data_IF_575163962728
#
_entry.id   IF_575163962728
#
_cell.length_a   1.000
_cell.length_b   1.000
_cell.length_c   1.000
_cell.angle_alpha   90.00
_cell.angle_beta   90.00
_cell.angle_gamma   90.00
#
_symmetry.space_group_name_H-M   'P 1'
#
loop_
_entity.id
_entity.type
_entity.pdbx_description
1 polymer ?
#
# COMPACT_ATOMS: atom_id res chain seq x y z
N UNK A 1 -28.22 13.53 -10.43
CA UNK A 1 -29.09 15.34 -9.71
C UNK A 1 -30.37 14.82 -8.67
N UNK A 2 -31.35 14.51 -8.87
CA UNK A 2 -32.30 14.25 -8.09
C UNK A 2 -31.81 14.09 -6.55
N UNK A 3 -31.40 12.66 -6.21
CA UNK A 3 -30.53 12.10 -5.10
C UNK A 3 -29.72 13.74 -4.49
N UNK A 4 -28.53 13.85 -5.57
CA UNK A 4 -28.10 14.44 -4.52
C UNK A 4 -28.62 16.07 -4.27
N UNK A 5 -29.51 16.65 -4.98
CA UNK A 5 -30.63 17.88 -4.39
C UNK A 5 -30.78 17.18 -3.70
N UNK A 6 -31.45 16.69 -3.08
CA UNK A 6 -32.38 15.87 -1.58
C UNK A 6 -31.65 15.76 -0.68
N UNK A 7 -30.18 15.44 -1.29
CA UNK A 7 -29.44 15.56 -0.06
C UNK A 7 -28.75 16.98 0.26
N UNK A 8 -28.46 17.33 -0.53
CA UNK A 8 -27.67 18.93 0.19
C UNK A 8 -29.02 19.75 0.58
N UNK A 9 -30.49 19.45 -0.14
CA UNK A 9 -31.48 20.26 0.34
C UNK A 9 -31.49 20.21 1.79
N UNK A 10 -31.14 18.87 2.51
CA UNK A 10 -31.32 18.56 3.88
C UNK A 10 -30.35 18.99 4.94
N UNK A 11 -29.51 19.58 4.73
CA UNK A 11 -28.22 19.92 5.13
C UNK A 11 -28.18 20.33 6.66
N UNK A 12 -29.74 20.64 7.29
CA UNK A 12 -29.73 20.62 8.77
C UNK A 12 -30.63 19.38 9.52
N UNK A 13 -31.17 18.29 7.92
CA UNK A 13 -31.56 16.99 8.99
C UNK A 13 -30.93 16.09 8.33
N UNK A 14 -29.80 16.46 8.43
CA UNK A 14 -28.44 15.54 7.92
C UNK A 14 -28.32 14.17 9.17
N UNK A 15 -28.07 15.18 10.27
CA UNK A 15 -27.75 14.29 11.40
C UNK A 15 -29.16 13.35 11.83
N UNK A 16 -30.29 13.65 12.09
CA UNK A 16 -31.24 13.14 11.72
C UNK A 16 -31.60 11.62 11.04
N UNK A 17 -31.23 12.17 9.81
CA UNK A 17 -31.35 11.34 8.57
C UNK A 17 -30.06 9.96 9.29
N UNK A 18 -29.40 10.50 9.80
CA UNK A 18 -27.85 9.48 9.91
C UNK A 18 -28.54 8.48 11.66
N UNK A 19 -29.18 9.45 12.00
CA UNK A 19 -29.55 8.47 13.66
C UNK A 19 -30.60 7.48 13.16
N UNK A 20 -31.32 7.89 12.56
CA UNK A 20 -32.70 7.08 11.65
C UNK A 20 -31.90 5.86 10.55
N UNK A 21 -30.60 5.71 10.34
CA UNK A 21 -30.42 4.97 9.07
C UNK A 21 -30.16 4.36 8.74
N UNK A 22 -29.91 3.42 10.65
CA UNK A 22 -29.07 2.04 10.67
C UNK A 22 -30.51 1.20 9.76
N UNK A 23 -31.57 1.39 10.27
CA UNK A 23 -32.34 0.16 9.98
C UNK A 23 -33.78 -0.04 9.03
N UNK A 24 -33.93 0.88 8.13
CA UNK A 24 -34.99 0.87 7.48
C UNK A 24 -34.32 1.51 6.05
N UNK A 25 -33.55 2.16 6.02
CA UNK A 25 -33.07 2.77 4.54
C UNK A 25 -31.90 2.35 3.98
N UNK A 26 -31.09 1.06 5.09
CA UNK A 26 -29.68 0.12 4.26
C UNK A 26 -30.50 -1.07 3.68
N UNK A 27 -31.80 -1.26 3.57
CA UNK A 27 -31.80 -2.39 2.80
C UNK A 27 -32.83 -1.80 1.72
N UNK A 28 -32.73 -0.53 1.49
CA UNK A 28 -33.52 -0.08 0.61
C UNK A 28 -31.97 0.84 -0.17
N UNK A 29 -31.11 0.86 0.25
CA UNK A 29 -29.72 1.29 -0.38
C UNK A 29 -29.45 -0.54 -1.10
N UNK A 30 -29.30 -1.36 -0.15
CA UNK A 30 -28.82 -2.62 -0.85
C UNK A 30 -29.58 -2.93 -1.79
N UNK A 31 -31.13 -2.87 -2.07
CA UNK A 31 -32.14 -3.35 -3.28
C UNK A 31 -31.55 -2.35 -4.08
N UNK A 32 -31.32 -0.63 -3.72
CA UNK A 32 -31.33 0.11 -5.11
C UNK A 32 -30.02 0.34 -5.39
N UNK A 33 -28.70 -0.26 -4.61
CA UNK A 33 -27.68 -0.95 -5.28
C UNK A 33 -27.39 -2.34 -6.17
N UNK A 34 -28.50 -3.03 -5.64
CA UNK A 34 -28.20 -4.13 -6.74
C UNK A 34 -29.63 -3.79 -8.16
N UNK A 35 -29.73 -2.59 -8.15
CA UNK A 35 -30.78 -2.14 -9.50
C UNK A 35 -29.95 -1.07 -9.85
N UNK A 36 -28.89 -0.42 -9.36
CA UNK A 36 -28.54 1.06 -10.12
C UNK A 36 -27.23 0.43 -10.67
N UNK A 37 -26.99 -0.13 -11.33
CA UNK A 37 -25.53 -0.76 -12.17
C UNK A 37 -25.01 0.49 -12.39
N UNK A 38 -23.96 0.45 -12.04
CA UNK A 38 -22.70 1.37 -12.76
C UNK A 38 -22.84 2.75 -12.76
N UNK A 39 -23.28 3.48 -12.05
CA UNK A 39 -23.62 4.89 -12.18
C UNK A 39 -22.82 5.90 -10.72
N UNK A 40 -21.71 5.73 -11.70
CA UNK A 40 -20.34 6.24 -10.51
C UNK A 40 -21.03 7.50 -9.93
N UNK A 41 -21.91 8.69 -10.19
CA UNK A 41 -22.38 9.97 -9.90
C UNK A 41 -23.31 9.34 -8.68
N UNK A 42 -24.17 8.61 -8.38
CA UNK A 42 -24.86 7.95 -7.79
C UNK A 42 -23.28 7.91 -6.40
N UNK A 43 -23.03 7.23 -6.73
CA UNK A 43 -22.05 6.34 -5.59
C UNK A 43 -21.42 8.08 -4.83
N UNK A 44 -20.50 8.64 -5.75
CA UNK A 44 -20.14 9.49 -5.45
C UNK A 44 -21.00 10.71 -4.35
N UNK A 45 -22.34 10.62 -4.68
CA UNK A 45 -23.14 11.42 -3.37
C UNK A 45 -23.21 10.60 -2.59
N UNK A 46 -23.24 9.30 -2.35
CA UNK A 46 -23.23 8.34 -1.02
C UNK A 46 -22.39 8.26 -0.91
N UNK A 47 -20.58 7.99 -0.89
CA UNK A 47 -19.65 7.91 0.03
C UNK A 47 -19.99 9.57 0.31
N UNK A 48 -19.87 10.54 -0.62
CA UNK A 48 -19.68 11.81 0.68
C UNK A 48 -20.32 11.94 1.79
N UNK A 49 -21.66 11.38 1.93
CA UNK A 49 -22.60 11.76 2.51
C UNK A 49 -22.87 10.63 3.80
N UNK A 50 -22.37 9.19 3.62
CA UNK A 50 -22.03 8.18 4.64
C UNK A 50 -20.86 7.37 4.68
N UNK A 51 -20.39 8.17 4.38
CA UNK A 51 -18.96 7.37 4.87
C UNK A 51 -18.64 7.61 6.19
N UNK A 52 -19.15 8.76 7.02
CA UNK A 52 -19.30 8.70 8.36
C UNK A 52 -19.98 7.60 8.98
N UNK A 53 -20.69 6.60 8.69
CA UNK A 53 -21.21 5.67 8.77
C UNK A 53 -21.03 3.91 8.53
N UNK A 54 -20.10 3.85 9.92
CA UNK A 54 -19.51 2.15 10.16
C UNK A 54 -19.78 0.91 9.05
N UNK A 55 -21.40 1.14 9.20
CA UNK A 55 -22.18 -0.41 8.38
C UNK A 55 -21.66 -0.09 6.69
N UNK A 56 -21.54 1.10 6.03
CA UNK A 56 -21.59 1.23 5.17
C UNK A 56 -20.55 0.56 4.14
N UNK A 57 -19.62 0.44 4.60
CA UNK A 57 -18.53 -0.02 3.80
C UNK A 57 -18.65 -1.63 3.69
N UNK A 58 -19.22 -1.81 4.96
CA UNK A 58 -18.76 -4.01 4.66
C UNK A 58 -20.38 -3.39 3.69
N UNK A 59 -21.10 -3.26 3.61
CA UNK A 59 -22.34 -3.40 2.79
C UNK A 59 -22.21 -3.48 1.43
N UNK A 60 -21.30 -2.29 0.92
CA UNK A 60 -20.46 -2.24 -0.45
C UNK A 60 -19.60 -3.27 -0.72
N UNK A 61 -19.02 -3.88 0.47
CA UNK A 61 -17.87 -4.84 0.16
C UNK A 61 -18.66 -6.33 0.00
N UNK A 62 -19.32 -6.51 0.91
CA UNK A 62 -20.28 -7.73 0.72
C UNK A 62 -21.49 -7.96 -0.34
N UNK A 63 -22.43 -6.57 -0.65
CA UNK A 63 -23.34 -6.77 -1.96
C UNK A 63 -23.14 -6.17 -3.10
N UNK A 64 -21.86 -5.21 -3.25
CA UNK A 64 -21.93 -4.40 -4.78
C UNK A 64 -21.00 -5.27 -5.40
N UNK A 65 -21.17 -5.21 -6.57
CA UNK A 65 -20.33 -5.55 -7.50
C UNK A 65 -19.00 -5.27 -7.25
N UNK A 66 -18.11 -5.78 -8.11
CA UNK A 66 -16.60 -5.24 -8.25
C UNK A 66 -16.19 -4.08 -8.97
N UNK A 67 -17.14 -3.54 -9.86
CA UNK A 67 -17.08 -2.10 -10.38
C UNK A 67 -17.22 -0.98 -9.35
N UNK A 68 -18.41 -1.28 -8.25
CA UNK A 68 -19.15 -0.68 -7.52
C UNK A 68 -17.97 -0.58 -6.58
N UNK A 69 -17.50 -1.50 -5.42
CA UNK A 69 -16.25 -1.16 -4.85
C UNK A 69 -14.79 -0.36 -5.22
N UNK A 70 -14.74 -0.81 -6.49
CA UNK A 70 -13.75 0.10 -7.21
C UNK A 70 -14.01 1.52 -7.19
N UNK A 71 -14.57 1.85 -7.53
CA UNK A 71 -15.64 3.02 -7.88
C UNK A 71 -15.41 3.75 -6.10
N UNK A 72 -15.78 3.27 -5.38
CA UNK A 72 -15.70 3.41 -3.88
C UNK A 72 -14.22 3.90 -3.25
N UNK A 73 -13.79 3.03 -3.30
CA UNK A 73 -12.32 3.13 -3.28
C UNK A 73 -11.81 4.33 -4.55
N UNK A 74 -11.86 4.42 -5.82
CA UNK A 74 -11.31 5.76 -5.85
C UNK A 74 -11.71 6.99 -5.81
N UNK A 75 -12.99 7.34 -4.90
CA UNK A 75 -13.40 8.26 -4.33
C UNK A 75 -12.78 8.46 -2.74
N UNK A 76 -12.79 7.08 -2.10
CA UNK A 76 -11.98 7.42 -1.24
C UNK A 76 -10.38 7.35 -1.19
N UNK A 77 -9.63 7.18 -2.24
CA UNK A 77 -8.34 6.96 -2.61
C UNK A 77 -8.18 8.96 -2.42
N UNK A 78 -8.73 9.61 -3.11
CA UNK A 78 -9.15 10.98 -3.95
C UNK A 78 -9.90 11.87 -2.67
N UNK A 79 -10.53 11.69 -1.63
CA UNK A 79 -11.41 12.06 -0.35
C UNK A 79 -10.83 12.15 0.60
N UNK A 80 -9.62 11.41 0.69
CA UNK A 80 -8.72 11.29 1.91
C UNK A 80 -8.57 12.54 2.53
N UNK A 81 -8.92 13.04 3.72
CA UNK A 81 -8.84 14.38 4.85
C UNK A 81 -8.75 14.27 6.03
N UNK A 82 -8.37 15.35 6.69
CA UNK A 82 -8.26 14.87 8.54
C UNK A 82 -9.16 14.45 9.33
N UNK A 83 -10.22 14.85 8.50
CA UNK A 83 -11.65 14.10 8.92
C UNK A 83 -12.35 13.04 8.78
N UNK A 84 -11.41 11.86 8.02
CA UNK A 84 -11.38 10.81 7.67
C UNK A 84 -11.69 9.82 8.79
N UNK A 85 -13.02 9.01 9.31
CA UNK A 85 -13.19 8.36 10.13
C UNK A 85 -12.38 7.16 10.41
N UNK A 86 -11.82 6.84 11.71
CA UNK A 86 -10.81 5.81 11.83
C UNK A 86 -12.15 4.07 11.78
N UNK A 87 -12.66 3.92 11.57
CA UNK A 87 -13.41 3.08 11.02
C UNK A 87 -13.29 2.67 9.43
N UNK A 88 -13.18 3.90 9.21
CA UNK A 88 -12.63 3.42 7.15
C UNK A 88 -11.22 2.12 7.03
N UNK A 89 -10.28 3.20 7.95
CA UNK A 89 -9.19 3.00 8.15
C UNK A 89 -9.05 1.32 8.90
N UNK A 90 -9.66 0.61 9.72
CA UNK A 90 -9.95 -0.27 10.57
C UNK A 90 -10.29 -1.23 9.20
N UNK A 91 -11.22 -1.19 8.74
CA UNK A 91 -12.18 -1.59 7.57
C UNK A 91 -11.28 -2.10 6.68
N UNK A 92 -10.35 -1.22 5.72
CA UNK A 92 -9.72 -1.12 4.81
C UNK A 92 -8.29 -2.35 5.05
N UNK A 93 -7.95 -2.04 6.23
CA UNK A 93 -7.09 -3.32 7.13
C UNK A 93 -7.25 -4.36 7.19
N UNK A 94 -8.59 -4.73 7.68
CA UNK A 94 -9.15 -6.06 7.68
C UNK A 94 -9.39 -6.72 6.39
N UNK A 95 -10.19 -5.99 5.40
CA UNK A 95 -10.27 -6.35 3.98
C UNK A 95 -8.72 -6.73 3.15
N UNK A 96 -7.58 -6.17 3.51
CA UNK A 96 -6.78 -6.08 3.06
C UNK A 96 -5.89 -7.61 3.30
N UNK A 97 -5.87 -7.73 5.00
CA UNK A 97 -5.69 -8.49 5.37
C UNK A 97 -6.49 -9.96 5.09
N UNK A 98 -7.64 -9.96 4.64
CA UNK A 98 -8.66 -11.28 4.51
C UNK A 98 -8.42 -11.16 2.52
N UNK A 99 -7.61 -10.55 1.99
CA UNK A 99 -7.81 -10.55 0.57
C UNK A 99 -6.10 -11.16 0.43
N UNK A 100 -5.20 -10.86 1.58
CA UNK A 100 -3.96 -11.47 1.31
C UNK A 100 -3.75 -12.92 0.94
N UNK A 101 -4.97 -13.28 1.50
CA UNK A 101 -4.87 -14.83 1.46
C UNK A 101 -4.83 -15.54 0.41
N UNK A 102 -5.67 -14.39 -0.83
CA UNK A 102 -6.28 -14.94 -1.94
C UNK A 102 -5.21 -14.44 -3.08
N UNK A 103 -4.59 -13.67 -3.11
CA UNK A 103 -3.54 -13.10 -4.16
C UNK A 103 -2.40 -14.18 -4.67
N UNK A 104 -2.26 -15.29 -3.67
CA UNK A 104 -1.23 -16.64 -3.98
C UNK A 104 -1.93 -17.41 -5.18
N UNK A 105 -3.31 -16.98 -5.62
CA UNK A 105 -3.80 -18.54 -6.21
C UNK A 105 -4.60 -17.79 -7.16
N UNK A 106 -3.84 -17.01 -8.91
CA UNK A 106 -4.29 -16.38 -10.02
C UNK A 106 -4.15 -17.74 -11.11
N UNK A 107 -5.07 -18.15 -11.92
CA UNK A 107 -4.99 -18.65 -13.11
C UNK A 107 -6.33 -18.20 -13.90
N UNK A 108 -7.66 -17.63 -12.58
CA UNK A 108 -9.03 -17.33 -13.39
C UNK A 108 -9.43 -15.58 -13.73
N UNK A 109 -10.29 -15.87 -14.29
CA UNK A 109 -10.77 -14.44 -14.35
C UNK A 109 -11.64 -13.73 -13.41
N UNK A 110 -12.19 -14.39 -12.48
CA UNK A 110 -12.77 -14.39 -10.76
C UNK A 110 -11.64 -13.51 -10.16
N UNK A 111 -10.17 -14.21 -10.27
CA UNK A 111 -9.21 -13.90 -9.49
C UNK A 111 -8.76 -12.26 -10.00
N UNK A 112 -8.82 -12.00 -10.92
CA UNK A 112 -8.41 -10.87 -11.53
C UNK A 112 -9.57 -9.63 -10.97
N UNK A 113 -10.51 -9.61 -10.56
CA UNK A 113 -11.39 -8.55 -10.18
C UNK A 113 -10.82 -8.41 -8.65
N UNK A 114 -10.75 -9.34 -8.33
CA UNK A 114 -10.41 -9.55 -6.84
C UNK A 114 -8.40 -9.00 -6.66
N UNK A 115 -8.04 -9.64 -7.86
CA UNK A 115 -6.15 -8.59 -7.16
C UNK A 115 -6.25 -7.06 -7.93
N UNK A 116 -7.11 -6.56 -9.03
CA UNK A 116 -7.46 -5.23 -8.90
C UNK A 116 -7.61 -4.37 -7.93
N UNK A 117 -9.44 -4.92 -6.88
CA UNK A 117 -9.60 -4.39 -5.97
C UNK A 117 -8.56 -4.71 -4.90
N UNK A 118 -7.93 -5.60 -4.86
CA UNK A 118 -6.70 -5.60 -3.57
C UNK A 118 -5.46 -4.74 -3.95
N UNK A 119 -5.00 -4.19 -5.09
CA UNK A 119 -4.58 -3.23 -5.24
C UNK A 119 -4.82 -1.60 -5.08
N UNK A 120 -6.31 -1.67 -5.19
CA UNK A 120 -6.54 -0.49 -5.13
C UNK A 120 -7.28 -0.05 -3.38
N UNK A 121 -7.39 -1.38 -2.98
CA UNK A 121 -7.43 -1.72 -1.13
C UNK A 121 -5.66 -0.72 -0.44
N UNK A 122 -4.60 -1.44 -1.34
CA UNK A 122 -3.11 -1.57 -1.20
C UNK A 122 -2.91 0.11 -1.67
N UNK A 123 -3.09 0.77 -2.29
CA UNK A 123 -3.04 2.07 -2.85
C UNK A 123 -3.76 3.06 -1.74
N UNK A 124 -5.18 2.86 -1.43
CA UNK A 124 -5.66 3.59 -0.50
C UNK A 124 -4.94 3.70 0.72
N UNK A 125 -4.21 2.40 1.57
CA UNK A 125 -3.42 2.25 2.47
C UNK A 125 -2.35 2.88 2.10
N UNK A 126 -1.62 2.82 1.20
CA UNK A 126 -0.72 4.12 0.88
C UNK A 126 -0.52 5.36 1.02
N UNK A 127 -1.81 5.65 0.48
CA UNK A 127 -2.30 7.32 0.68
C UNK A 127 -2.08 7.50 2.22
N UNK A 128 -3.43 6.35 2.96
CA UNK A 128 -3.69 6.88 4.60
C UNK A 128 -2.61 7.25 4.98
N UNK A 129 -1.40 5.71 5.39
CA UNK A 129 -0.01 5.81 6.44
C UNK A 129 0.42 6.69 5.68
N UNK A 130 0.79 7.73 4.35
CA UNK A 130 1.93 8.74 4.29
C UNK A 130 1.14 10.09 4.77
N UNK A 131 0.46 9.90 5.51
CA UNK A 131 -0.35 11.36 6.16
C UNK A 131 0.48 11.63 7.71
N UNK A 132 0.76 12.45 7.60
CA UNK A 132 1.53 13.54 9.08
C UNK A 132 0.10 13.87 10.44
N UNK A 133 -0.45 13.06 10.54
CA UNK A 133 -1.52 13.34 11.68
C UNK A 133 -1.45 12.54 13.22
N UNK A 134 -1.23 13.11 14.31
CA UNK A 134 -0.96 13.17 14.92
C UNK A 134 -1.85 11.75 15.85
N UNK A 135 -2.68 10.92 15.64
CA UNK A 135 -2.92 9.46 15.47
C UNK A 135 -3.11 8.67 15.12
N UNK A 136 -1.28 8.14 14.64
CA UNK A 136 -1.11 7.14 14.28
C UNK A 136 -1.32 5.38 15.14
N UNK A 137 -2.48 5.51 15.39
CA UNK A 137 -2.34 4.22 15.60
C UNK A 137 -3.31 3.27 15.11
N UNK A 138 -3.83 3.61 13.82
CA UNK A 138 -3.65 2.68 12.82
C UNK A 138 -2.42 2.47 12.33
N UNK A 139 -1.40 2.73 12.46
CA UNK A 139 -0.22 2.72 11.98
C UNK A 139 0.68 1.55 13.27
N UNK A 140 0.16 1.90 14.08
CA UNK A 140 0.80 0.89 15.20
C UNK A 140 0.38 -0.67 15.22
N UNK A 141 -0.58 -0.94 14.06
CA UNK A 141 -1.41 -2.31 13.71
C UNK A 141 0.56 -3.08 13.11
N UNK A 142 1.18 -3.99 14.08
CA UNK A 142 1.34 -4.83 13.99
C UNK A 142 1.13 -6.45 12.72
N UNK A 143 -0.16 -6.40 12.78
CA UNK A 143 -0.63 -7.20 11.94
C UNK A 143 -0.55 -7.04 10.65
N UNK A 144 -1.00 -5.94 10.40
CA UNK A 144 -1.42 -4.98 8.97
C UNK A 144 0.71 -5.29 8.19
N UNK A 145 1.78 -4.70 9.36
CA UNK A 145 2.87 -4.99 8.70
C UNK A 145 3.31 -6.19 8.36
N UNK A 146 3.09 -7.41 9.32
CA UNK A 146 3.22 -9.17 8.98
C UNK A 146 2.32 -9.47 7.91
N UNK A 147 1.04 -9.09 7.21
CA UNK A 147 0.65 -9.14 6.21
C UNK A 147 1.43 -8.67 5.50
N UNK A 148 1.57 -7.76 4.99
CA UNK A 148 2.20 -6.72 4.00
C UNK A 148 3.66 -7.48 3.80
N UNK A 149 4.39 -7.26 4.68
CA UNK A 149 6.03 -7.92 4.47
C UNK A 149 5.80 -9.52 4.04
N UNK A 150 4.26 -10.58 4.56
CA UNK A 150 4.12 -11.59 3.77
C UNK A 150 3.72 -11.44 2.21
N UNK A 151 3.47 -10.99 1.80
CA UNK A 151 2.57 -10.90 0.95
C UNK A 151 3.91 -9.98 0.09
N UNK A 152 4.86 -9.54 -0.16
CA UNK A 152 5.59 -8.94 -0.47
C UNK A 152 6.74 -10.47 -0.40
N UNK A 153 6.80 -11.01 0.42
CA UNK A 153 7.66 -12.63 -0.12
C UNK A 153 6.97 -13.22 -0.85
N UNK A 154 5.67 -13.41 -0.65
CA UNK A 154 4.75 -14.45 -1.25
C UNK A 154 5.34 -14.20 -3.42
N UNK A 155 4.73 -12.92 -3.26
CA UNK A 155 4.75 -12.38 -5.06
C UNK A 155 6.68 -12.16 -5.04
N UNK A 156 7.31 -11.65 -4.41
CA UNK A 156 9.01 -11.95 -4.33
C UNK A 156 9.45 -13.21 -5.37
N UNK A 157 9.22 -14.29 -4.46
CA UNK A 157 8.94 -15.81 -4.85
C UNK A 157 8.23 -16.10 -6.31
N UNK A 158 7.32 -15.76 -6.39
CA UNK A 158 6.46 -16.19 -7.39
C UNK A 158 7.12 -15.46 -8.83
N UNK A 159 7.44 -14.35 -8.68
CA UNK A 159 8.67 -13.50 -9.52
C UNK A 159 9.52 -14.09 -9.98
N UNK A 160 10.10 -14.63 -8.75
CA UNK A 160 11.84 -15.59 -9.26
C UNK A 160 11.26 -16.74 -10.12
N UNK A 161 10.25 -17.30 -9.55
CA UNK A 161 9.82 -18.59 -10.42
C UNK A 161 9.27 -18.65 -11.58
N UNK A 162 8.72 -17.52 -11.72
CA UNK A 162 8.21 -16.99 -13.27
C UNK A 162 8.69 -15.91 -13.70
N UNK A 163 9.71 -16.37 -14.74
CA UNK A 163 10.53 -15.26 -15.33
C UNK A 163 9.74 -14.15 -16.62
N UNK A 164 8.40 -14.98 -17.34
CA UNK A 164 7.23 -13.84 -17.71
C UNK A 164 5.89 -13.84 -17.28
N UNK A 165 5.88 -14.09 -15.91
CA UNK A 165 4.98 -13.69 -15.16
C UNK A 165 4.73 -12.16 -15.08
N UNK A 166 3.36 -11.97 -14.83
CA UNK A 166 2.70 -10.06 -14.19
C UNK A 166 3.50 -9.78 -13.17
N UNK A 167 4.45 -10.67 -12.36
CA UNK A 167 5.20 -10.16 -11.12
C UNK A 167 6.65 -10.31 -11.67
N UNK A 168 7.14 -10.72 -12.93
CA UNK A 168 8.37 -10.81 -12.91
C UNK A 168 9.25 -9.68 -12.89
N UNK A 169 10.59 -9.46 -12.90
CA UNK A 169 11.52 -8.30 -12.89
C UNK A 169 11.33 -8.33 -14.64
N UNK A 170 10.89 -7.28 -14.89
CA UNK A 170 11.44 -6.09 -16.04
C UNK A 170 12.55 -5.21 -16.01
N UNK A 171 13.42 -5.96 -16.69
CA UNK A 171 14.58 -4.87 -17.18
C UNK A 171 14.07 -4.08 -18.56
N UNK A 172 14.44 -3.01 -18.71
CA UNK A 172 14.42 -1.55 -19.71
C UNK A 172 14.64 -2.95 -21.11
N UNK A 173 13.21 -2.80 -21.93
CA UNK A 173 13.08 -3.00 -22.89
C UNK A 173 13.01 -1.63 -23.73
N UNK A 174 14.02 -1.24 -24.26
CA UNK A 174 14.09 0.17 -24.39
C UNK A 174 12.62 -0.21 -25.65
N UNK A 175 11.54 0.72 -25.64
CA UNK A 175 10.53 1.11 -26.53
C UNK A 175 10.52 1.48 -27.36
N UNK A 176 10.61 1.04 -28.69
CA UNK A 176 11.00 1.71 -30.34
C UNK A 176 10.22 3.32 -29.71
N UNK A 177 10.91 4.39 -30.29
CA UNK A 177 10.09 5.49 -30.38
C UNK A 177 8.72 5.80 -31.06
N UNK A 178 7.89 5.73 -30.02
CA UNK A 178 6.19 5.95 -30.30
C UNK A 178 5.34 5.20 -29.43
N UNK A 179 5.31 3.94 -28.78
CA UNK A 179 4.59 3.62 -28.02
C UNK A 179 4.11 3.75 -26.51
N UNK A 180 3.64 4.65 -26.27
CA UNK A 180 2.48 5.06 -25.01
C UNK A 180 2.43 3.09 -24.69
N UNK A 181 2.81 3.05 -24.18
CA UNK A 181 2.08 1.21 -23.91
C UNK A 181 2.49 1.93 -22.11
N UNK A 182 2.12 2.35 -21.24
CA UNK A 182 1.93 2.00 -19.98
C UNK A 182 1.47 0.43 -20.26
N UNK A 183 2.25 -0.44 -19.19
CA UNK A 183 1.71 -1.91 -19.34
C UNK A 183 0.39 -2.03 -18.67
N UNK A 184 -0.37 -2.45 -19.76
CA UNK A 184 -1.77 -2.69 -19.02
C UNK A 184 -1.92 -3.98 -18.23
N UNK A 185 -1.25 -3.76 -16.93
CA UNK A 185 -1.15 -4.75 -16.07
C UNK A 185 -1.70 -4.39 -15.00
N UNK A 186 -3.07 -5.01 -15.06
CA UNK A 186 -3.66 -4.35 -13.49
C UNK A 186 -3.12 -4.28 -12.48
N UNK A 187 -1.67 -5.20 -11.83
CA UNK A 187 -0.78 -5.17 -10.74
C UNK A 187 0.28 -4.51 -11.13
N UNK A 188 0.26 -3.00 -12.03
CA UNK A 188 1.61 -2.79 -12.53
C UNK A 188 1.95 -1.88 -10.43
N UNK A 189 3.13 -1.84 -10.66
CA UNK A 189 3.32 -1.07 -8.76
C UNK A 189 2.99 -1.75 -7.78
N UNK A 190 2.26 -2.39 -8.01
CA UNK A 190 1.98 -3.42 -6.79
C UNK A 190 2.99 -3.86 -5.61
N UNK A 191 4.20 -4.29 -6.12
CA UNK A 191 5.42 -3.96 -5.14
C UNK A 191 5.92 -2.56 -4.56
N UNK A 192 5.93 -1.56 -5.59
CA UNK A 192 6.34 -0.80 -5.21
C UNK A 192 5.46 0.08 -4.01
N UNK A 193 3.95 -0.06 -4.05
CA UNK A 193 2.52 -0.13 -2.84
C UNK A 193 3.14 -0.93 -1.99
N UNK A 194 3.74 -1.89 -1.71
CA UNK A 194 3.76 -2.75 -1.06
C UNK A 194 5.02 -2.22 0.05
N UNK A 195 6.07 -1.92 -0.10
CA UNK A 195 7.45 -1.43 0.16
C UNK A 195 7.07 0.10 0.57
N UNK A 196 6.51 0.30 0.33
CA UNK A 196 6.06 2.23 0.30
C UNK A 196 4.96 2.16 1.53
N UNK A 197 4.34 1.27 1.75
CA UNK A 197 3.41 1.10 3.34
C UNK A 197 4.16 0.37 4.50
N UNK A 198 5.86 -0.79 3.87
CA UNK A 198 6.12 -0.75 5.13
C UNK A 198 7.07 0.17 5.28
N UNK A 199 7.43 1.20 4.34
CA UNK A 199 8.50 2.31 4.67
C UNK A 199 7.68 3.05 5.96
N UNK A 200 6.33 3.32 5.32
CA UNK A 200 5.25 3.96 5.99
C UNK A 200 5.43 4.11 7.84
N UNK A 201 4.73 2.37 7.61
CA UNK A 201 4.43 2.06 9.39
C UNK A 201 5.33 2.07 9.81
N UNK A 202 7.28 2.11 9.14
CA UNK A 202 7.91 2.02 9.98
C UNK A 202 8.48 3.42 10.61
N UNK A 203 7.86 3.88 10.06
CA UNK A 203 8.57 5.87 10.39
C UNK A 203 8.02 6.31 11.44
N UNK A 204 8.86 6.65 12.40
CA UNK A 204 8.92 7.07 14.06
C UNK A 204 8.35 5.70 14.59
N UNK A 205 8.14 4.66 14.42
CA UNK A 205 7.77 3.19 15.06
C UNK A 205 8.54 2.61 15.49
N UNK A 206 9.67 2.55 16.62
CA UNK A 206 10.22 1.57 16.98
C UNK A 206 9.79 0.12 17.20
N UNK A 207 8.30 -0.02 17.32
CA UNK A 207 7.84 -1.24 17.37
C UNK A 207 7.65 -1.96 16.16
N UNK A 208 7.26 -1.21 15.06
CA UNK A 208 7.48 -1.84 13.60
C UNK A 208 8.64 -1.95 12.72
N UNK A 209 10.18 -1.25 13.61
CA UNK A 209 10.95 -1.02 12.98
C UNK A 209 11.73 -2.59 13.16
N UNK A 210 11.65 -2.83 14.88
CA UNK A 210 11.75 -4.19 15.00
C UNK A 210 10.92 -4.98 14.57
N UNK A 211 9.47 -5.17 14.69
CA UNK A 211 8.68 -5.96 13.99
C UNK A 211 9.46 -6.17 12.61
N UNK A 212 9.87 -5.67 11.74
CA UNK A 212 10.03 -5.69 10.54
C UNK A 212 11.29 -6.40 10.03
N UNK A 213 12.91 -6.27 11.17
CA UNK A 213 13.46 -7.09 11.22
C UNK A 213 13.38 -8.10 11.93
N UNK A 214 12.25 -8.43 12.82
CA UNK A 214 12.32 -9.88 13.02
C UNK A 214 11.23 -11.12 12.16
N UNK A 215 10.65 -10.22 11.01
CA UNK A 215 9.72 -10.83 9.85
C UNK A 215 11.09 -11.16 8.66
N UNK A 216 12.38 -10.09 9.00
CA UNK A 216 13.47 -10.67 7.79
C UNK A 216 12.88 -9.37 6.73
N UNK A 217 12.30 -8.97 7.17
CA UNK A 217 11.86 -7.78 5.95
C UNK A 217 12.54 -7.07 5.39
N UNK A 218 13.95 -6.69 6.06
CA UNK A 218 15.21 -5.74 5.83
C UNK A 218 15.96 -6.49 4.80
N UNK A 219 16.02 -7.95 4.42
CA UNK A 219 16.59 -8.24 3.43
C UNK A 219 15.91 -8.37 2.19
N UNK A 220 14.18 -8.52 2.61
CA UNK A 220 13.50 -8.82 1.80
C UNK A 220 13.23 -7.39 0.53
N UNK A 221 13.73 -6.28 1.62
CA UNK A 221 13.50 -4.38 0.83
C UNK A 221 14.28 -4.90 0.38
N UNK A 222 15.72 -4.76 0.77
CA UNK A 222 16.75 -4.76 -0.11
C UNK A 222 17.14 -5.51 -1.28
N UNK A 223 16.18 -6.37 -1.62
CA UNK A 223 16.06 -7.02 -2.84
C UNK A 223 15.40 -6.89 -4.26
N UNK A 224 15.18 -5.64 -3.78
CA UNK A 224 14.18 -4.82 -4.49
C UNK A 224 14.87 -3.36 -4.73
N UNK A 225 16.03 -3.09 -4.69
CA UNK A 225 17.05 -1.54 -4.97
C UNK A 225 17.24 -2.12 -6.85
N UNK A 226 17.03 -2.83 -7.74
CA UNK A 226 17.28 -2.78 -8.98
C UNK A 226 15.70 -1.63 -9.53
N UNK A 227 15.64 -1.76 -10.39
CA UNK A 227 15.27 -1.29 -11.36
C UNK A 227 13.79 -2.26 -11.90
N UNK A 228 12.64 -1.76 -11.71
CA UNK A 228 11.46 -3.18 -12.57
C UNK A 228 10.69 -2.32 -13.12
N UNK A 229 10.55 -2.25 -14.50
CA UNK A 229 9.38 -1.67 -15.27
C UNK A 229 8.17 -1.85 -14.70
N UNK A 230 7.57 -3.40 -14.35
CA UNK A 230 6.39 -3.38 -14.27
C UNK A 230 6.26 -2.40 -12.74
N UNK A 231 6.92 -2.06 -11.73
CA UNK A 231 7.02 -1.65 -10.45
C UNK A 231 7.49 -0.03 -10.40
N UNK A 232 7.14 0.88 -10.99
CA UNK A 232 7.75 2.33 -10.86
C UNK A 232 8.15 2.47 -9.56
N UNK A 233 9.01 3.36 -9.08
CA UNK A 233 10.17 4.05 -8.27
C UNK A 233 9.85 2.97 -7.16
N UNK A 234 10.08 1.78 -7.27
CA UNK A 234 10.79 0.54 -6.83
C UNK A 234 11.58 0.94 -6.22
N UNK A 235 12.88 1.38 -6.44
CA UNK A 235 14.01 1.84 -6.14
C UNK A 235 13.77 2.58 -4.90
N UNK A 236 13.14 3.79 -5.05
CA UNK A 236 12.59 5.11 -4.62
C UNK A 236 12.34 4.59 -2.89
N UNK A 237 11.15 4.03 -3.26
CA UNK A 237 10.36 2.86 -2.46
C UNK A 237 11.57 2.31 -1.52
N UNK A 238 12.10 1.76 -1.76
CA UNK A 238 13.43 0.91 -1.05
C UNK A 238 14.25 1.86 -0.70
N UNK A 239 15.09 2.66 -0.84
CA UNK A 239 15.40 3.27 -0.16
C UNK A 239 14.72 4.44 0.89
N UNK A 240 13.75 4.85 0.45
CA UNK A 240 12.76 5.65 1.84
C UNK A 240 12.57 4.60 3.18
N UNK A 241 12.19 3.38 2.57
CA UNK A 241 11.94 2.44 3.44
C UNK A 241 12.86 1.53 4.56
N UNK A 242 13.95 1.64 3.95
CA UNK A 242 15.45 1.17 4.39
C UNK A 242 15.58 2.80 5.07
N UNK A 243 15.55 3.61 5.39
CA UNK A 243 15.85 4.79 6.13
C UNK A 243 15.21 4.81 7.16
N UNK A 244 13.78 4.94 6.99
CA UNK A 244 12.96 4.91 7.81
C UNK A 244 12.89 3.56 8.75
N UNK A 245 13.18 2.39 8.35
CA UNK A 245 13.58 1.21 9.44
C UNK A 245 14.46 1.38 9.97
N UNK A 246 15.37 1.88 9.94
CA UNK A 246 16.80 2.23 10.22
C UNK A 246 17.19 3.51 11.46
N UNK A 247 15.50 4.36 11.32
CA UNK A 247 16.35 5.91 11.48
C UNK A 247 15.72 5.41 13.14
N UNK A 248 16.76 5.75 13.72
CA UNK A 248 16.80 5.72 15.35
C UNK A 248 17.34 4.04 16.07
N UNK A 249 17.60 3.47 14.87
CA UNK A 249 16.93 1.80 15.07
C UNK A 249 18.23 0.99 14.90
N UNK A 250 19.49 1.32 16.32
CA UNK A 250 20.86 0.70 16.16
C UNK A 250 20.96 -0.67 15.51
N UNK A 251 20.03 -1.69 15.98
CA UNK A 251 20.16 -2.66 15.33
C UNK A 251 19.64 -3.42 14.19
N UNK A 252 18.87 -2.66 13.89
CA UNK A 252 18.50 -2.51 12.25
C UNK A 252 19.74 -1.94 11.41
N UNK A 253 20.33 -0.81 11.75
CA UNK A 253 21.32 -0.15 11.40
C UNK A 253 22.97 -1.32 11.20
N UNK A 254 22.25 -2.25 11.50
CA UNK A 254 23.43 -3.36 11.84
C UNK A 254 23.56 -4.48 11.10
N UNK A 255 22.22 -4.75 11.21
CA UNK A 255 21.81 -5.58 10.14
C UNK A 255 22.12 -5.35 8.74
N UNK A 256 21.79 -4.19 8.16
CA UNK A 256 21.63 -3.41 7.22
C UNK A 256 23.42 -3.38 6.46
N UNK A 257 24.11 -3.08 7.46
CA UNK A 257 25.61 -2.60 7.56
C UNK A 257 26.26 -4.56 7.07
N UNK A 258 25.47 -5.39 7.65
CA UNK A 258 26.01 -6.99 7.53
C UNK A 258 25.63 -7.20 6.00
N UNK A 259 24.88 -6.71 5.27
CA UNK A 259 24.23 -6.80 3.98
C UNK A 259 25.24 -6.18 3.04
N UNK A 260 25.32 -5.26 3.78
CA UNK A 260 27.01 -4.01 2.16
C UNK A 260 27.84 -4.91 2.33
N UNK A 261 28.14 -5.11 3.46
CA UNK A 261 29.81 -6.37 3.71
C UNK A 261 29.72 -7.67 3.01
N UNK A 262 28.72 -8.49 3.00
CA UNK A 262 28.21 -9.80 1.93
C UNK A 262 28.14 -9.10 0.60
N UNK A 263 27.59 -8.34 0.23
CA UNK A 263 27.78 -8.06 -1.26
C UNK A 263 29.19 -7.41 -1.54
N UNK A 264 29.34 -6.42 -1.09
CA UNK A 264 31.28 -6.25 -1.00
C UNK A 264 32.07 -7.43 -1.27
N UNK A 265 31.88 -8.36 -0.36
CA UNK A 265 32.97 -9.73 -0.46
C UNK A 265 32.20 -10.56 -1.79
N UNK A 266 31.08 -10.94 -2.38
CA UNK A 266 30.56 -11.33 -3.51
C UNK A 266 30.99 -10.70 -4.95
N UNK A 267 31.39 -9.20 -4.61
CA UNK A 267 31.72 -8.69 -5.65
C UNK A 267 32.91 -8.83 -6.44
N UNK A 268 33.23 -9.78 -8.06
CA UNK A 268 34.25 -10.31 -8.31
C UNK A 268 35.06 -8.71 -8.60
N UNK A 269 34.72 -8.11 -8.79
CA UNK A 269 35.69 -6.71 -9.04
C UNK A 269 36.83 -6.25 -8.03
N UNK A 270 36.30 -6.63 -6.88
CA UNK A 270 36.61 -5.95 -5.45
C UNK A 270 37.21 -7.61 -5.16
N UNK A 271 37.18 -8.89 -5.60
CA UNK A 271 38.17 -9.96 -5.59
C UNK A 271 39.54 -9.48 -6.03
N UNK A 272 39.49 -8.65 -6.94
CA UNK A 272 40.72 -8.60 -7.62
C UNK A 272 42.12 -8.12 -7.21
N UNK A 273 43.01 -8.91 -6.59
CA UNK A 273 44.31 -8.31 -6.32
C UNK A 273 44.63 -7.37 -6.82
N UNK A 274 44.86 -6.06 -6.12
CA UNK A 274 45.22 -4.70 -6.91
C UNK A 274 44.30 -3.74 -6.39
N UNK A 275 42.93 -4.02 -5.92
CA UNK A 275 42.07 -2.79 -5.22
C UNK A 275 41.94 -2.60 -3.97
N UNK A 276 43.10 -1.98 -3.10
CA UNK A 276 43.13 -1.91 -2.13
C UNK A 276 42.12 -0.76 -1.34
N UNK A 277 40.98 -0.67 -0.86
CA UNK A 277 39.89 0.28 0.00
C UNK A 277 40.73 1.05 0.73
N UNK A 278 41.11 2.12 0.87
CA UNK A 278 41.34 3.07 1.77
C UNK A 278 40.20 3.42 2.59
N UNK A 279 39.29 2.56 3.36
CA UNK A 279 38.67 2.70 3.86
C UNK A 279 39.10 3.91 5.31
N UNK A 280 38.71 5.43 4.47
CA UNK A 280 39.40 6.19 5.38
C UNK A 280 38.01 6.73 6.74
N UNK A 281 39.16 6.83 7.72
CA UNK A 281 38.63 6.80 9.00
C UNK A 281 37.52 8.17 9.56
N UNK A 282 36.54 7.84 10.00
CA UNK A 282 35.40 8.86 10.43
C UNK A 282 36.57 9.87 11.23
N UNK A 283 36.60 11.31 10.19
CA UNK A 283 37.18 12.32 10.98
C UNK A 283 36.91 12.91 12.31
N UNK A 284 37.43 12.44 13.18
CA UNK A 284 37.52 13.27 14.72
C UNK A 284 37.34 14.56 14.14
N UNK A 285 36.29 15.37 14.78
CA UNK A 285 36.51 17.08 14.39
C UNK A 285 37.40 17.38 15.69
N UNK A 286 38.05 18.10 15.41
CA UNK A 286 38.66 18.90 16.49
C UNK A 286 38.06 19.83 17.05
N UNK A 287 38.90 20.13 18.35
CA UNK A 287 37.62 20.67 19.74
C UNK A 287 37.90 22.05 19.47
N UNK A 288 36.93 22.99 19.79
CA UNK A 288 36.20 24.69 19.52
C UNK A 288 37.75 24.94 20.14
N UNK A 289 38.20 26.37 19.26
CA UNK A 289 39.71 27.20 19.78
C UNK A 289 38.78 28.11 20.68
N UNK A 290 39.77 28.30 21.83
CA UNK A 290 39.52 29.03 22.94
C UNK A 290 39.33 30.56 22.34
#
# INVERSE_FOLDING_TARGET
MIVYNCLQSCETSLPCFIDNFSDSFLPLLCDSLTIVKDQDWIILCISEHFLSIETFLPIIFTYGSSNCRCNVLDVLIHSLDEETPDHVLDFMTKQFQVQSDLIALSESPETLDNAVLTVKVLEFLCVASSRDGHDRKFLADGNLLSTVVGVLRKVTAAGKSETSGEFGLSQIRSPPVGSVELSDNPVAGFKSSLIRVIGNLCYRCPENQTKVRELGGIGLVLEHFNLDDNNPFIQQWSVLAIRNICEGNVENQEVVTAYERLTAAESPILQRPGVALELKPPSVNPEPYT
#
